data_IF_046039924318
#
_entry.id   IF_046039924318
#
_cell.length_a   1.000
_cell.length_b   1.000
_cell.length_c   1.000
_cell.angle_alpha   90.00
_cell.angle_beta   90.00
_cell.angle_gamma   90.00
#
_symmetry.space_group_name_H-M   'P 1'
#
loop_
_entity.id
_entity.type
_entity.pdbx_description
1 polymer ?
#
# COMPACT_ATOMS: atom_id res chain seq x y z
N UNK A 1 48.09 31.47 24.08
CA UNK A 1 48.48 31.53 25.76
C UNK A 1 46.57 31.15 26.34
N UNK A 2 46.55 29.96 26.83
CA UNK A 2 45.19 29.46 27.39
C UNK A 2 44.11 30.05 28.25
N UNK A 3 43.14 29.70 28.21
CA UNK A 3 41.93 29.79 28.83
C UNK A 3 42.03 30.58 30.19
N UNK A 4 40.51 31.30 30.92
CA UNK A 4 40.17 31.45 31.89
C UNK A 4 38.48 31.51 31.23
N UNK A 5 37.28 30.42 31.14
CA UNK A 5 36.32 29.95 31.68
C UNK A 5 35.94 30.76 32.74
N UNK A 6 34.61 31.66 33.05
CA UNK A 6 33.81 32.17 33.68
C UNK A 6 32.34 31.29 33.86
N UNK A 7 32.56 30.55 34.45
CA UNK A 7 30.67 30.45 35.55
C UNK A 7 29.67 29.77 35.14
N UNK A 8 29.16 28.53 34.85
CA UNK A 8 28.34 27.96 35.38
C UNK A 8 26.81 29.12 35.85
N UNK A 9 26.07 28.91 35.11
CA UNK A 9 24.41 29.45 36.10
C UNK A 9 23.29 28.09 34.54
N UNK A 10 23.70 26.58 35.59
CA UNK A 10 22.58 25.72 34.88
C UNK A 10 21.63 25.57 35.89
N UNK A 11 20.45 26.52 35.18
CA UNK A 11 19.74 26.13 36.36
C UNK A 11 18.47 24.76 35.10
N UNK A 12 19.07 23.97 35.99
CA UNK A 12 18.10 22.54 35.89
C UNK A 12 18.33 21.64 36.85
N UNK A 13 17.33 21.22 37.75
CA UNK A 13 17.55 20.14 38.56
C UNK A 13 18.10 18.74 37.77
N UNK A 14 18.73 17.93 38.70
CA UNK A 14 18.97 16.75 37.99
C UNK A 14 17.65 15.86 37.97
N UNK A 15 17.13 15.37 37.06
CA UNK A 15 16.14 14.45 36.27
C UNK A 15 16.59 13.41 35.42
N UNK A 16 17.06 12.15 36.19
CA UNK A 16 17.68 10.85 35.78
C UNK A 16 16.88 10.69 34.19
N UNK A 17 18.03 10.72 33.91
CA UNK A 17 17.98 10.53 32.33
C UNK A 17 17.96 8.86 32.03
N UNK A 18 16.73 8.37 31.93
CA UNK A 18 16.75 7.47 31.07
C UNK A 18 16.69 7.53 29.70
N UNK A 19 18.02 6.55 30.20
CA UNK A 19 18.44 6.49 28.18
C UNK A 19 17.29 6.13 27.30
N UNK A 20 16.81 6.96 26.44
CA UNK A 20 16.17 6.69 25.33
C UNK A 20 16.72 5.49 24.54
N UNK A 21 16.49 4.28 24.29
CA UNK A 21 16.41 3.04 23.42
C UNK A 21 15.98 3.19 22.16
N UNK A 22 16.34 4.32 21.66
CA UNK A 22 15.54 3.94 20.21
C UNK A 22 17.19 3.54 19.27
N UNK A 23 16.55 1.64 18.86
CA UNK A 23 17.45 1.01 18.13
C UNK A 23 17.04 1.50 16.66
N UNK A 24 17.91 1.61 15.56
CA UNK A 24 17.37 1.89 14.52
C UNK A 24 18.73 1.33 13.41
N UNK A 25 18.01 0.78 12.19
CA UNK A 25 18.43 0.75 11.13
C UNK A 25 19.81 -0.96 10.94
N UNK A 26 19.14 -1.81 10.16
CA UNK A 26 19.73 -2.76 8.96
C UNK A 26 19.57 -2.58 7.32
N UNK A 27 20.20 -1.84 6.74
CA UNK A 27 20.32 -1.47 5.54
C UNK A 27 20.79 -2.88 5.12
N UNK A 28 19.66 -4.02 4.64
CA UNK A 28 20.00 -5.17 3.69
C UNK A 28 20.17 -4.75 2.19
N UNK A 29 22.00 -4.34 2.17
CA UNK A 29 22.36 -4.45 0.45
C UNK A 29 22.73 -6.04 0.53
N UNK A 30 22.29 -6.22 -1.05
CA UNK A 30 22.91 -7.08 -2.01
C UNK A 30 22.09 -6.97 -3.57
N UNK A 31 23.30 -6.38 -4.19
CA UNK A 31 23.06 -5.87 -5.73
C UNK A 31 23.24 -7.50 -6.37
N UNK A 32 22.19 -7.48 -7.22
CA UNK A 32 22.25 -8.01 -8.57
C UNK A 32 21.23 -7.72 -9.79
N UNK A 33 21.41 -7.09 -10.42
CA UNK A 33 20.87 -6.68 -11.98
C UNK A 33 20.26 -8.30 -12.74
N UNK A 34 19.14 -7.80 -13.25
CA UNK A 34 18.57 -8.84 -14.45
C UNK A 34 17.24 -8.26 -14.84
N UNK A 35 16.98 -7.72 -15.54
CA UNK A 35 15.56 -6.95 -16.37
C UNK A 35 14.81 -7.94 -16.58
N UNK A 36 13.36 -8.00 -15.60
CA UNK A 36 12.71 -7.91 -16.67
C UNK A 36 10.93 -7.06 -16.42
N UNK A 37 11.27 -5.81 -16.66
CA UNK A 37 9.76 -5.16 -16.58
C UNK A 37 8.82 -5.75 -16.99
N UNK A 38 8.29 -6.37 -16.12
CA UNK A 38 7.07 -6.57 -15.81
C UNK A 38 6.15 -5.29 -15.68
N UNK A 39 5.59 -4.78 -16.61
CA UNK A 39 4.42 -3.56 -17.24
C UNK A 39 3.28 -4.39 -17.03
N UNK A 40 2.67 -3.49 -16.20
CA UNK A 40 1.30 -4.15 -16.07
C UNK A 40 0.99 -4.56 -14.03
N UNK A 41 1.12 -3.18 -13.48
CA UNK A 41 0.44 -3.26 -11.92
C UNK A 41 0.08 -1.79 -12.18
N UNK A 42 -1.71 -2.21 -12.34
CA UNK A 42 -2.63 -1.59 -11.40
C UNK A 42 -2.33 0.23 -11.17
N UNK A 43 -2.25 1.21 -12.13
CA UNK A 43 -2.03 2.56 -11.86
C UNK A 43 -4.06 2.31 -11.74
N UNK A 44 -4.08 1.67 -10.65
CA UNK A 44 -5.60 2.80 -9.73
C UNK A 44 -5.43 4.43 -9.69
N UNK A 45 -5.53 5.27 -11.03
CA UNK A 45 -6.28 6.48 -10.69
C UNK A 45 -7.02 6.73 -9.41
N UNK A 46 -5.95 7.29 -8.63
CA UNK A 46 -7.29 7.34 -6.92
C UNK A 46 -7.53 8.91 -7.44
N UNK A 47 -8.88 8.74 -7.51
CA UNK A 47 -9.17 10.58 -7.69
C UNK A 47 -9.54 11.04 -6.13
N UNK A 48 -9.19 12.62 -6.30
CA UNK A 48 -8.67 13.48 -5.58
C UNK A 48 -10.22 13.81 -4.60
N UNK A 49 -11.43 13.05 -4.75
CA UNK A 49 -12.80 12.64 -4.78
C UNK A 49 -12.81 11.79 -3.50
N UNK A 50 -11.99 10.70 -3.38
CA UNK A 50 -12.29 9.16 -3.21
C UNK A 50 -11.05 9.75 -1.93
N UNK A 51 -9.99 9.99 -2.17
CA UNK A 51 -9.30 10.63 -0.56
C UNK A 51 -10.04 11.76 0.23
N UNK A 52 -10.71 12.52 -0.28
CA UNK A 52 -11.01 13.28 0.27
C UNK A 52 -12.37 12.72 1.25
N UNK A 53 -13.29 11.75 0.77
CA UNK A 53 -14.62 11.33 1.11
C UNK A 53 -13.69 10.00 2.49
N UNK A 54 -12.60 9.33 2.21
CA UNK A 54 -11.73 8.75 2.97
C UNK A 54 -11.07 9.05 4.09
N UNK A 55 -10.97 10.61 4.05
CA UNK A 55 -10.39 11.14 5.24
C UNK A 55 -9.26 11.36 4.82
N UNK A 56 -8.59 10.63 3.89
CA UNK A 56 -6.65 10.13 3.89
C UNK A 56 -6.41 11.90 3.90
N UNK A 57 -6.94 12.96 2.93
CA UNK A 57 -6.87 14.33 2.78
C UNK A 57 -7.61 14.66 3.03
N UNK A 58 -7.30 16.17 3.56
CA UNK A 58 -8.51 16.83 3.67
C UNK A 58 -8.93 18.22 2.73
N UNK A 59 -9.50 19.11 2.88
CA UNK A 59 -9.58 19.84 1.67
C UNK A 59 -8.83 20.92 1.75
N UNK A 60 -8.26 21.30 3.39
CA UNK A 60 -7.28 22.05 3.55
C UNK A 60 -5.78 21.52 2.52
N UNK A 61 -5.33 20.55 3.19
CA UNK A 61 -4.26 20.41 2.42
C UNK A 61 -4.57 19.89 1.13
N UNK A 62 -5.68 19.27 0.31
CA UNK A 62 -5.69 19.60 -1.12
C UNK A 62 -5.37 21.33 -1.90
N UNK A 63 -6.19 22.55 -0.61
CA UNK A 63 -6.25 23.70 -1.33
C UNK A 63 -4.90 23.43 -1.37
N UNK A 64 -3.93 23.74 -0.23
CA UNK A 64 -2.87 23.97 -0.35
C UNK A 64 -1.44 23.22 -1.42
N UNK A 65 -2.00 21.97 -1.81
CA UNK A 65 -1.44 21.50 -2.91
C UNK A 65 -1.25 22.09 -3.94
N UNK A 66 -2.90 22.35 -4.36
CA UNK A 66 -3.24 22.99 -5.76
C UNK A 66 -2.48 24.51 -5.90
N UNK A 67 -2.37 24.57 -4.61
CA UNK A 67 -2.11 26.21 -5.00
C UNK A 67 -0.34 26.26 -4.98
N UNK A 68 0.22 25.45 -4.59
CA UNK A 68 1.98 25.65 -4.22
C UNK A 68 2.35 24.59 -5.69
N UNK A 69 1.49 23.95 -6.02
CA UNK A 69 2.20 22.40 -7.36
C UNK A 69 1.27 22.57 -8.80
N UNK A 70 2.09 21.73 -9.50
CA UNK A 70 1.33 21.93 -10.81
C UNK A 70 0.22 20.37 -10.66
N UNK A 71 -0.75 20.41 -11.32
CA UNK A 71 -1.99 19.62 -11.43
C UNK A 71 -1.35 18.04 -11.27
N UNK A 72 -0.49 18.02 -12.63
CA UNK A 72 -0.18 16.71 -13.08
C UNK A 72 1.11 16.04 -12.13
N UNK A 73 1.51 17.08 -11.04
CA UNK A 73 2.21 16.42 -9.93
C UNK A 73 1.50 16.37 -8.66
N UNK A 74 0.38 16.89 -8.36
CA UNK A 74 -0.71 16.70 -7.53
C UNK A 74 -1.16 15.24 -7.71
N UNK A 75 -1.47 15.12 -9.09
CA UNK A 75 -1.97 13.62 -9.20
C UNK A 75 -1.06 12.74 -9.27
N UNK A 76 0.40 12.73 -9.80
CA UNK A 76 1.38 11.54 -9.23
C UNK A 76 1.47 11.75 -7.78
N UNK A 77 1.40 12.47 -7.01
CA UNK A 77 1.52 12.60 -5.80
C UNK A 77 0.40 11.78 -4.95
N UNK A 78 -0.77 11.74 -5.31
CA UNK A 78 -2.03 11.30 -4.97
C UNK A 78 -1.85 9.65 -5.46
N UNK A 79 -1.07 9.16 -6.28
CA UNK A 79 -1.09 7.76 -6.71
C UNK A 79 0.27 7.08 -6.39
N UNK A 80 0.60 7.73 -5.37
CA UNK A 80 2.16 7.21 -4.79
C UNK A 80 1.55 6.03 -4.28
N UNK A 81 2.58 5.17 -3.88
CA UNK A 81 2.48 3.97 -2.90
C UNK A 81 2.39 4.62 -1.70
N UNK A 82 2.76 5.72 -1.14
CA UNK A 82 2.83 6.63 0.05
C UNK A 82 1.43 6.63 0.46
N UNK A 83 -0.04 7.40 -0.77
CA UNK A 83 -1.24 8.03 -0.17
C UNK A 83 -1.96 6.31 0.08
N UNK A 84 -1.68 5.09 -0.80
CA UNK A 84 -1.90 4.10 -0.69
C UNK A 84 -1.70 3.07 0.73
N UNK A 85 -0.69 3.52 1.46
CA UNK A 85 -0.43 3.07 2.72
C UNK A 85 -1.12 3.95 3.66
N UNK A 86 -1.14 5.48 3.66
CA UNK A 86 -2.08 5.80 4.56
C UNK A 86 -3.45 5.41 4.00
N UNK A 87 -3.83 5.51 2.78
CA UNK A 87 -5.57 5.12 3.06
C UNK A 87 -5.76 3.30 3.59
N UNK A 88 -4.86 2.82 3.74
CA UNK A 88 -4.83 1.21 4.11
C UNK A 88 -4.57 1.50 5.52
N UNK A 89 -4.19 2.27 5.87
CA UNK A 89 -3.89 2.73 7.41
C UNK A 89 -5.33 3.08 8.11
N UNK A 90 -6.16 3.91 7.08
CA UNK A 90 -7.11 4.51 7.43
C UNK A 90 -6.59 5.96 8.38
N UNK A 91 -5.85 6.72 7.56
CA UNK A 91 -5.00 7.53 8.73
C UNK A 91 -4.86 8.73 7.64
N UNK A 92 -5.25 10.24 7.97
CA UNK A 92 -4.96 10.99 7.48
C UNK A 92 -3.66 11.39 7.05
N UNK A 93 -3.00 12.08 6.14
CA UNK A 93 -1.71 12.48 5.79
C UNK A 93 -1.39 13.25 7.21
N UNK A 94 -0.26 12.91 7.36
CA UNK A 94 0.56 13.69 8.54
C UNK A 94 1.38 15.05 8.44
N UNK A 95 1.47 15.58 9.14
CA UNK A 95 2.30 17.49 8.58
C UNK A 95 3.41 16.46 8.25
N UNK A 96 4.34 15.61 8.06
CA UNK A 96 5.69 15.15 7.51
C UNK A 96 5.34 15.00 6.16
N UNK A 97 4.17 13.69 5.84
CA UNK A 97 4.22 13.22 4.59
C UNK A 97 3.23 14.78 3.62
N UNK A 98 2.85 15.76 4.27
CA UNK A 98 2.47 16.64 3.78
C UNK A 98 3.57 17.71 3.66
N UNK A 99 4.99 17.83 4.13
CA UNK A 99 5.86 18.40 4.17
C UNK A 99 6.77 17.53 3.08
N UNK A 100 7.03 16.43 2.94
CA UNK A 100 7.58 15.37 1.99
C UNK A 100 6.89 16.00 0.70
N UNK A 101 5.78 16.26 -0.07
CA UNK A 101 4.78 16.15 -1.21
C UNK A 101 5.16 17.38 -1.38
N UNK A 102 5.22 18.75 -0.62
CA UNK A 102 5.74 19.86 -1.05
C UNK A 102 7.20 20.23 -1.34
N UNK A 103 8.04 19.03 -0.87
CA UNK A 103 9.36 18.99 -1.11
C UNK A 103 9.70 18.57 -2.62
N UNK A 104 9.31 17.51 -2.87
CA UNK A 104 9.37 16.30 -3.83
C UNK A 104 8.42 16.74 -5.18
N UNK A 105 7.42 17.14 -4.78
CA UNK A 105 6.41 18.66 -5.52
C UNK A 105 7.40 19.42 -6.47
N UNK A 106 8.44 19.85 -5.77
CA UNK A 106 8.51 21.01 -5.87
C UNK A 106 10.01 20.94 -6.83
N UNK A 107 10.73 19.99 -6.68
CA UNK A 107 11.65 19.22 -7.78
C UNK A 107 11.00 18.35 -9.12
N UNK A 108 9.68 18.09 -8.74
CA UNK A 108 9.13 17.25 -9.74
C UNK A 108 8.67 18.18 -11.29
N UNK A 109 8.21 19.43 -9.98
CA UNK A 109 7.70 21.08 -11.19
C UNK A 109 8.75 21.44 -12.18
N UNK A 110 10.03 21.44 -11.21
CA UNK A 110 11.12 21.65 -11.59
C UNK A 110 12.14 20.92 -13.04
N UNK A 111 12.04 19.34 -13.15
CA UNK A 111 12.11 18.90 -13.68
C UNK A 111 11.65 18.08 -14.80
N UNK A 112 12.17 18.64 -15.96
CA UNK A 112 11.53 18.58 -17.18
C UNK A 112 11.82 17.34 -17.59
N UNK A 113 13.07 16.46 -16.83
CA UNK A 113 13.28 15.17 -17.18
C UNK A 113 11.92 13.85 -16.99
N UNK A 114 11.04 14.73 -16.18
CA UNK A 114 10.06 13.17 -16.40
C UNK A 114 9.14 14.09 -16.90
N UNK A 115 8.69 13.21 -18.17
CA UNK A 115 7.48 13.65 -19.14
C UNK A 115 5.85 13.13 -18.61
N UNK A 116 6.10 11.74 -18.03
CA UNK A 116 4.64 10.96 -17.75
C UNK A 116 4.21 11.15 -16.75
N UNK A 117 3.04 10.41 -16.29
CA UNK A 117 2.50 10.83 -15.13
C UNK A 117 3.42 9.49 -14.45
N UNK A 118 3.93 8.17 -15.04
CA UNK A 118 4.19 6.77 -14.43
C UNK A 118 5.57 7.25 -14.07
N UNK A 119 6.14 8.29 -14.90
CA UNK A 119 7.41 7.76 -14.76
C UNK A 119 8.07 9.05 -13.33
N UNK A 120 6.70 9.98 -13.15
CA UNK A 120 6.50 11.02 -12.00
C UNK A 120 6.19 10.07 -10.64
N UNK A 121 5.43 9.09 -10.66
CA UNK A 121 4.96 7.93 -9.65
C UNK A 121 6.01 6.90 -9.27
N UNK A 122 6.57 6.62 -10.05
CA UNK A 122 7.51 5.67 -10.15
C UNK A 122 8.89 6.22 -9.20
N UNK A 123 9.71 7.77 -9.79
CA UNK A 123 10.38 8.65 -9.01
C UNK A 123 9.86 8.81 -7.46
N UNK A 124 8.45 9.18 -7.19
CA UNK A 124 7.98 9.22 -5.83
C UNK A 124 8.21 8.19 -5.10
N UNK A 125 7.54 6.80 -5.69
CA UNK A 125 8.07 5.50 -4.73
C UNK A 125 9.50 5.32 -5.13
N UNK A 126 10.34 5.71 -5.27
CA UNK A 126 11.84 5.22 -5.23
C UNK A 126 12.67 6.44 -4.19
N UNK A 127 11.70 7.06 -4.04
CA UNK A 127 12.29 8.36 -2.84
C UNK A 127 11.70 9.02 -1.76
N UNK A 128 9.96 8.50 -1.27
CA UNK A 128 9.42 8.66 -0.31
C UNK A 128 9.24 7.62 0.27
N UNK A 129 9.15 7.00 1.30
CA UNK A 129 9.26 5.33 2.05
C UNK A 129 7.87 6.04 3.44
N UNK A 130 7.00 5.04 3.67
CA UNK A 130 6.46 4.82 4.81
C UNK A 130 7.13 4.25 5.75
N UNK A 131 7.48 4.80 7.04
CA UNK A 131 8.12 4.20 8.10
C UNK A 131 7.21 3.65 9.46
N UNK A 132 7.21 2.45 9.12
CA UNK A 132 6.15 1.67 10.31
C UNK A 132 7.03 1.00 11.67
N UNK A 133 5.51 1.58 12.21
CA UNK A 133 5.44 1.34 13.54
C UNK A 133 5.89 -0.40 14.15
N UNK A 134 6.43 -1.04 13.62
CA UNK A 134 5.78 -2.54 14.17
C UNK A 134 4.89 -2.89 15.83
N UNK A 135 5.64 -1.78 16.95
CA UNK A 135 5.42 -2.44 18.24
C UNK A 135 3.76 -1.72 17.96
N UNK A 136 3.20 -0.96 17.26
CA UNK A 136 1.95 -0.45 16.95
C UNK A 136 1.25 -1.78 16.60
N UNK A 137 -0.26 -2.15 17.38
CA UNK A 137 -0.99 -3.25 17.00
C UNK A 137 -1.80 -2.67 15.09
N UNK A 138 -2.08 -1.47 15.13
CA UNK A 138 -2.43 -1.33 14.01
C UNK A 138 -1.71 -1.40 12.82
N UNK A 139 -0.40 -0.86 13.16
CA UNK A 139 0.80 -1.29 11.91
C UNK A 139 0.91 -2.42 11.41
N UNK A 140 1.49 -3.21 12.56
CA UNK A 140 1.43 -4.98 12.70
C UNK A 140 0.60 -5.49 12.18
N UNK A 141 -0.40 -5.26 12.21
CA UNK A 141 -1.49 -6.05 11.78
C UNK A 141 -2.08 -5.69 10.61
N UNK A 142 -1.66 -4.23 9.76
CA UNK A 142 -1.97 -4.20 8.27
C UNK A 142 -1.04 -4.57 7.95
N UNK A 143 0.54 -4.72 8.06
CA UNK A 143 1.22 -5.65 7.42
C UNK A 143 1.12 -7.29 7.31
N UNK A 144 0.66 -7.30 7.90
CA UNK A 144 0.78 -9.11 8.14
C UNK A 144 -0.88 -9.18 7.31
N UNK A 145 -1.72 -8.47 8.02
CA UNK A 145 -3.12 -8.39 7.03
C UNK A 145 -2.85 -8.63 5.66
N UNK A 146 -1.56 -7.25 5.28
CA UNK A 146 -1.45 -7.41 3.56
C UNK A 146 -0.74 -8.99 3.07
N UNK A 147 0.53 -9.27 4.32
CA UNK A 147 1.40 -10.30 3.63
C UNK A 147 0.59 -11.70 3.75
N UNK A 148 -0.60 -12.11 4.49
CA UNK A 148 -0.75 -13.29 4.76
C UNK A 148 -2.21 -13.08 3.46
N UNK A 149 -2.48 -12.07 3.10
CA UNK A 149 -3.71 -11.98 1.57
C UNK A 149 -2.78 -12.15 0.49
N UNK A 150 -1.99 -11.31 0.21
CA UNK A 150 -0.76 -12.00 -0.34
C UNK A 150 -0.12 -13.51 -0.66
N UNK A 151 0.20 -13.99 0.17
CA UNK A 151 0.67 -15.18 0.27
C UNK A 151 -0.58 -16.08 0.45
N UNK A 152 -1.54 -15.63 0.62
CA UNK A 152 -2.56 -16.79 0.06
C UNK A 152 -2.98 -16.73 -1.37
N UNK A 153 -2.86 -15.45 -2.09
CA UNK A 153 -3.01 -15.11 -3.67
C UNK A 153 -2.05 -16.34 -3.99
N UNK A 154 -0.95 -15.99 -3.35
CA UNK A 154 0.41 -16.87 -4.38
C UNK A 154 0.13 -18.19 -4.45
N UNK A 155 -0.82 -18.81 -3.50
CA UNK A 155 -0.97 -19.94 -3.41
C UNK A 155 -2.02 -20.42 -4.74
N UNK A 156 -2.61 -19.51 -5.03
CA UNK A 156 -3.63 -19.16 -6.46
C UNK A 156 -2.79 -19.50 -7.47
N UNK A 157 -3.18 -19.87 -8.66
CA UNK A 157 -2.76 -19.37 -10.05
C UNK A 157 -3.08 -17.88 -10.27
N UNK A 158 -2.10 -16.93 -9.77
CA UNK A 158 -2.14 -15.49 -10.07
C UNK A 158 -2.20 -15.20 -11.95
N UNK A 159 -1.86 -15.80 -12.47
CA UNK A 159 -1.96 -15.89 -14.04
C UNK A 159 -3.54 -15.62 -14.40
N UNK A 160 -4.00 -16.90 -13.52
CA UNK A 160 -5.82 -16.96 -13.59
C UNK A 160 -6.88 -16.06 -13.65
N UNK A 161 -6.34 -15.46 -12.22
CA UNK A 161 -7.02 -14.05 -11.46
C UNK A 161 -6.59 -13.06 -12.48
N UNK A 162 -6.01 -12.97 -12.63
CA UNK A 162 -5.68 -11.57 -14.22
C UNK A 162 -6.11 -11.51 -15.06
N UNK A 163 -6.13 -12.56 -16.04
CA UNK A 163 -6.75 -12.92 -17.19
C UNK A 163 -8.25 -12.73 -16.72
N UNK A 164 -9.22 -13.21 -15.79
CA UNK A 164 -10.42 -12.83 -15.39
C UNK A 164 -10.69 -11.48 -15.09
N UNK A 165 -10.03 -10.54 -14.56
CA UNK A 165 -10.33 -9.19 -14.15
C UNK A 165 -10.04 -8.23 -15.11
N UNK A 166 -9.07 -8.91 -16.16
CA UNK A 166 -9.00 -8.32 -17.08
C UNK A 166 -10.55 -7.49 -18.11
N UNK A 167 -11.11 -9.06 -18.32
CA UNK A 167 -11.93 -9.70 -19.34
C UNK A 167 -12.92 -9.00 -18.80
N UNK A 168 -13.21 -9.07 -17.46
CA UNK A 168 -14.47 -8.71 -16.70
C UNK A 168 -14.34 -6.80 -16.78
N UNK A 169 -12.62 -6.46 -16.49
CA UNK A 169 -12.87 -4.67 -16.89
C UNK A 169 -13.41 -4.53 -17.78
N UNK A 170 -13.29 -5.01 -19.50
CA UNK A 170 -13.38 -5.27 -20.99
C UNK A 170 -14.65 -5.09 -21.20
N UNK A 171 -14.97 -6.28 -20.76
CA UNK A 171 -16.90 -6.38 -20.79
C UNK A 171 -17.51 -4.90 -20.59
N UNK A 172 -16.97 -4.77 -18.71
CA UNK A 172 -17.37 -3.35 -17.99
C UNK A 172 -17.55 -2.05 -19.43
N UNK A 173 -16.07 -2.10 -19.96
CA UNK A 173 -15.82 -1.02 -20.69
C UNK A 173 -16.57 -0.80 -22.07
N UNK A 174 -16.69 -2.51 -22.49
CA UNK A 174 -17.77 -2.23 -23.94
C UNK A 174 -19.25 -2.00 -23.35
N UNK A 175 -19.81 -2.13 -22.28
CA UNK A 175 -20.96 -1.91 -21.94
C UNK A 175 -21.43 -0.47 -21.85
N UNK A 176 -19.83 -0.21 -21.05
CA UNK A 176 -20.49 1.71 -21.15
C UNK A 176 -20.29 2.36 -22.84
N UNK A 177 -19.38 1.45 -23.59
CA UNK A 177 -19.33 2.38 -24.46
C UNK A 177 -20.78 2.05 -25.18
N UNK A 178 -21.11 0.78 -25.33
CA UNK A 178 -22.39 0.33 -25.91
C UNK A 178 -23.47 1.36 -25.42
N UNK A 179 -23.55 1.36 -24.31
CA UNK A 179 -24.87 2.37 -23.77
C UNK A 179 -24.74 4.10 -23.85
N UNK A 180 -23.32 4.10 -24.40
CA UNK A 180 -23.00 5.74 -25.11
C UNK A 180 -23.74 6.07 -26.31
N UNK A 181 -23.29 5.18 -27.25
CA UNK A 181 -23.63 4.98 -28.80
C UNK A 181 -25.30 4.89 -28.85
N UNK A 182 -25.97 3.99 -28.23
CA UNK A 182 -27.15 4.17 -28.00
C UNK A 182 -27.70 5.07 -27.34
N UNK A 183 -27.23 5.96 -26.90
CA UNK A 183 -27.97 7.40 -26.58
C UNK A 183 -27.70 8.35 -27.54
N UNK A 184 -26.75 8.11 -29.12
CA UNK A 184 -26.44 8.84 -29.75
C UNK A 184 -27.09 8.88 -31.02
N UNK A 185 -27.70 7.35 -31.28
CA UNK A 185 -28.96 6.67 -31.95
C UNK A 185 -29.80 8.20 -32.43
N UNK A 186 -30.31 8.54 -31.41
CA UNK A 186 -31.20 9.78 -31.40
C UNK A 186 -30.97 11.35 -32.14
N UNK A 187 -29.54 10.99 -33.12
CA UNK A 187 -29.26 12.60 -33.47
C UNK A 187 -28.98 12.53 -34.73
N UNK A 188 -29.36 13.18 -35.88
CA UNK A 188 -29.76 12.68 -37.34
C UNK A 188 -28.69 12.76 -38.06
N UNK A 189 -27.50 13.22 -37.47
CA UNK A 189 -26.26 13.82 -38.74
C UNK A 189 -25.20 13.38 -38.69
N UNK A 190 -25.54 11.77 -37.82
CA UNK A 190 -24.61 10.60 -38.08
C UNK A 190 -25.50 8.86 -37.81
N UNK A 191 -26.37 8.76 -37.97
CA UNK A 191 -26.74 7.41 -37.96
C UNK A 191 -26.44 5.89 -38.28
N UNK A 192 -25.34 6.29 -39.45
CA UNK A 192 -25.15 4.98 -40.08
C UNK A 192 -23.95 4.79 -39.35
N UNK A 193 -23.04 5.85 -38.84
CA UNK A 193 -21.91 5.57 -38.46
C UNK A 193 -22.15 5.28 -36.65
N UNK A 194 -23.18 5.67 -35.99
CA UNK A 194 -23.48 5.13 -34.87
C UNK A 194 -24.03 3.43 -35.20
N UNK A 195 -24.78 3.48 -35.71
CA UNK A 195 -25.10 1.60 -35.79
C UNK A 195 -23.77 0.63 -36.62
N UNK A 196 -22.71 1.27 -37.41
CA UNK A 196 -21.38 0.40 -37.15
C UNK A 196 -21.18 0.57 -36.05
N UNK A 197 -20.91 1.57 -35.23
CA UNK A 197 -19.98 1.31 -34.15
C UNK A 197 -20.87 0.12 -33.32
N UNK A 198 -22.22 0.42 -33.07
CA UNK A 198 -23.12 -0.58 -32.19
C UNK A 198 -22.57 -2.20 -32.81
N UNK A 199 -22.68 -2.49 -34.15
CA UNK A 199 -22.37 -4.02 -34.79
C UNK A 199 -21.03 -3.94 -34.03
N UNK A 200 -20.60 -3.36 -34.35
CA UNK A 200 -18.61 -3.17 -33.46
C UNK A 200 -18.61 -3.77 -32.12
N UNK A 201 -19.25 -3.08 -31.27
CA UNK A 201 -19.25 -3.18 -30.14
C UNK A 201 -20.39 -5.12 -29.85
N UNK A 202 -21.38 -4.95 -30.64
CA UNK A 202 -21.65 -6.11 -30.10
C UNK A 202 -20.87 -7.17 -30.53
N UNK A 203 -20.58 -7.58 -31.61
CA UNK A 203 -19.10 -8.54 -31.87
C UNK A 203 -18.40 -8.23 -30.72
N UNK A 204 -17.62 -7.74 -30.53
CA UNK A 204 -16.57 -7.42 -29.48
C UNK A 204 -17.23 -8.14 -27.97
N UNK A 205 -18.44 -7.70 -27.67
CA UNK A 205 -19.04 -8.05 -26.83
C UNK A 205 -19.41 -9.74 -26.84
N UNK A 206 -19.25 -10.05 -27.77
CA UNK A 206 -20.10 -11.66 -28.38
C UNK A 206 -18.36 -12.34 -28.10
N UNK A 207 -17.66 -11.82 -28.37
CA UNK A 207 -16.09 -12.06 -28.34
C UNK A 207 -15.29 -12.34 -27.05
N UNK A 208 -16.13 -11.07 -26.34
CA UNK A 208 -15.40 -11.55 -24.57
C UNK A 208 -16.40 -12.12 -24.10
N UNK A 209 -17.47 -12.37 -24.15
CA UNK A 209 -18.84 -13.54 -23.51
C UNK A 209 -17.69 -14.90 -23.52
N UNK A 210 -17.66 -15.06 -24.87
CA UNK A 210 -17.13 -16.57 -25.24
C UNK A 210 -15.60 -16.69 -24.62
N UNK A 211 -14.96 -15.63 -24.41
CA UNK A 211 -13.37 -15.80 -23.67
C UNK A 211 -13.59 -16.17 -22.44
N UNK A 212 -14.63 -15.22 -21.66
CA UNK A 212 -15.23 -14.92 -20.50
C UNK A 212 -15.60 -16.71 -20.16
N UNK A 213 -16.52 -17.20 -21.02
CA UNK A 213 -16.85 -18.53 -20.80
C UNK A 213 -16.06 -19.83 -20.92
N UNK A 214 -14.91 -19.67 -21.89
CA UNK A 214 -13.92 -20.89 -21.64
C UNK A 214 -12.67 -20.50 -20.90
N UNK A 215 -12.93 -19.13 -20.33
CA UNK A 215 -11.86 -19.12 -18.99
C UNK A 215 -12.86 -19.37 -17.51
N UNK A 216 -13.80 -19.47 -18.15
CA UNK A 216 -14.85 -20.01 -16.69
C UNK A 216 -14.39 -21.40 -16.34
N UNK A 217 -14.35 -22.29 -18.02
CA UNK A 217 -14.34 -23.79 -17.75
C UNK A 217 -13.11 -23.91 -17.36
N UNK A 218 -12.35 -23.37 -17.94
CA UNK A 218 -10.71 -23.76 -17.56
C UNK A 218 -9.92 -23.22 -16.47
N UNK A 219 -11.02 -22.44 -15.80
CA UNK A 219 -10.28 -22.01 -14.67
C UNK A 219 -11.51 -21.88 -13.45
N UNK A 220 -12.47 -22.46 -13.39
CA UNK A 220 -13.71 -22.49 -12.50
C UNK A 220 -12.90 -22.86 -11.05
N UNK A 221 -12.07 -24.41 -11.58
CA UNK A 221 -11.53 -25.40 -10.79
C UNK A 221 -10.14 -24.39 -9.99
N UNK A 222 -9.53 -23.08 -10.49
CA UNK A 222 -8.55 -22.14 -9.51
C UNK A 222 -9.66 -21.00 -9.16
N UNK A 223 -10.42 -20.60 -9.46
CA UNK A 223 -11.17 -19.79 -9.01
C UNK A 223 -12.25 -20.12 -7.65
N UNK A 224 -12.48 -21.14 -7.56
CA UNK A 224 -13.30 -22.19 -7.14
C UNK A 224 -12.39 -22.06 -5.76
N UNK A 225 -11.07 -23.08 -6.03
CA UNK A 225 -10.26 -23.34 -4.94
C UNK A 225 -9.64 -22.05 -4.13
N UNK A 226 -9.13 -21.11 -5.08
CA UNK A 226 -8.88 -19.98 -4.51
C UNK A 226 -10.22 -18.90 -3.71
N UNK A 227 -11.26 -19.31 -4.03
CA UNK A 227 -12.46 -18.53 -3.02
C UNK A 227 -12.98 -19.65 -2.13
N UNK A 228 -12.89 -20.88 -2.03
CA UNK A 228 -12.56 -21.88 -0.72
C UNK A 228 -11.50 -21.65 0.07
N UNK A 229 -9.89 -20.98 -0.17
CA UNK A 229 -9.39 -20.82 0.77
C UNK A 229 -9.27 -19.67 1.31
N UNK A 230 -9.37 -18.29 0.61
CA UNK A 230 -10.45 -17.71 0.96
C UNK A 230 -11.21 -17.27 2.10
N UNK A 231 -12.10 -18.45 1.86
CA UNK A 231 -13.45 -18.45 3.08
C UNK A 231 -12.63 -18.83 4.02
N UNK A 232 -12.12 -19.76 3.87
CA UNK A 232 -11.18 -20.74 4.90
C UNK A 232 -10.27 -19.61 5.91
N UNK A 233 -9.69 -18.86 5.04
CA UNK A 233 -8.62 -17.78 6.10
C UNK A 233 -9.45 -15.99 6.43
N UNK A 234 -10.57 -15.89 5.67
CA UNK A 234 -11.68 -14.97 5.90
C UNK A 234 -11.47 -15.05 7.47
N UNK A 235 -12.32 -15.95 8.56
CA UNK A 235 -12.57 -15.52 10.08
C UNK A 235 -11.06 -15.19 10.56
N UNK A 236 -10.41 -15.37 10.36
CA UNK A 236 -8.57 -15.42 10.64
C UNK A 236 -8.23 -14.03 10.53
N UNK A 237 -8.38 -13.77 9.07
CA UNK A 237 -7.92 -12.00 8.97
C UNK A 237 -9.48 -11.14 9.68
N UNK A 238 -10.30 -11.31 9.60
CA UNK A 238 -11.15 -10.70 10.63
C UNK A 238 -10.91 -10.14 11.56
N UNK A 239 -10.22 -11.22 12.32
CA UNK A 239 -9.68 -11.53 13.92
C UNK A 239 -8.67 -10.30 13.95
N UNK A 240 -7.85 -10.53 12.72
CA UNK A 240 -6.19 -10.08 12.96
C UNK A 240 -6.88 -8.63 12.77
N UNK A 241 -8.33 -8.07 11.66
CA UNK A 241 -8.01 -6.84 11.37
C UNK A 241 -9.08 -6.25 12.89
N UNK A 242 -9.55 -6.92 13.67
CA UNK A 242 -10.47 -6.65 14.80
C UNK A 242 -8.94 -6.12 15.88
N UNK A 243 -7.32 -6.50 16.00
CA UNK A 243 -6.64 -6.53 16.74
C UNK A 243 -6.22 -4.94 16.25
N UNK A 244 -6.32 -4.12 15.07
CA UNK A 244 -5.97 -3.04 14.69
C UNK A 244 -6.89 -1.94 15.58
N UNK A 245 -7.72 -1.73 16.02
CA UNK A 245 -8.91 -1.50 16.33
C UNK A 245 -7.95 -0.88 18.03
N UNK A 246 -7.20 -2.01 18.69
CA UNK A 246 -6.16 -1.29 19.73
C UNK A 246 -5.31 -0.16 19.20
N UNK A 247 -4.90 0.73 20.31
CA UNK A 247 -4.56 1.72 19.91
C UNK A 247 -3.03 1.87 20.63
N UNK A 248 -3.12 0.61 21.09
CA UNK A 248 -1.39 0.31 22.44
C UNK A 248 -1.80 -0.94 22.42
N UNK A 249 -0.52 -1.54 22.50
CA UNK A 249 -0.37 -2.79 23.63
C UNK A 249 -0.77 -2.93 25.09
N UNK A 250 -1.69 -3.85 24.91
CA UNK A 250 -2.40 -3.62 26.38
C UNK A 250 -2.18 -5.19 27.06
N UNK A 251 -2.72 -5.76 27.84
CA UNK A 251 -2.29 -7.22 28.26
C UNK A 251 -3.50 -8.01 27.64
N UNK A 252 -5.01 -7.23 27.42
CA UNK A 252 -5.88 -8.07 26.56
C UNK A 252 -5.50 -8.00 24.60
N UNK A 253 -4.71 -7.04 24.31
CA UNK A 253 -4.05 -6.92 23.10
C UNK A 253 -3.30 -8.11 22.95
N UNK A 254 -2.73 -8.43 23.58
CA UNK A 254 -1.47 -9.72 23.98
C UNK A 254 -2.48 -11.18 24.10
N UNK A 255 -2.98 -10.91 24.94
CA UNK A 255 -4.26 -12.26 25.09
C UNK A 255 -5.06 -12.18 23.77
N UNK A 256 -5.41 -11.32 23.29
CA UNK A 256 -6.03 -11.46 21.56
C UNK A 256 -5.13 -11.63 20.53
N UNK A 257 -4.13 -11.66 20.81
CA UNK A 257 -2.95 -11.40 19.72
C UNK A 257 -2.38 -13.24 20.31
N UNK A 258 -2.00 -13.52 21.31
CA UNK A 258 -2.10 -15.06 20.65
C UNK A 258 -2.99 -16.22 20.56
N UNK A 259 -4.19 -15.83 20.92
CA UNK A 259 -5.44 -16.38 20.36
C UNK A 259 -5.66 -16.20 18.88
N UNK A 260 -5.09 -15.73 18.14
CA UNK A 260 -5.20 -15.44 17.05
C UNK A 260 -3.70 -16.08 16.22
N UNK A 261 -2.84 -15.92 16.73
CA UNK A 261 -1.52 -16.81 16.38
C UNK A 261 -1.18 -18.26 16.65
N UNK A 262 -2.23 -18.82 17.11
CA UNK A 262 -2.75 -19.95 17.46
C UNK A 262 -3.21 -20.57 16.37
N UNK A 263 -4.84 -19.56 15.95
CA UNK A 263 -5.65 -19.95 14.77
C UNK A 263 -4.51 -19.81 13.56
N UNK A 264 -4.06 -18.80 13.01
CA UNK A 264 -3.40 -18.81 11.94
C UNK A 264 -2.56 -20.04 11.77
N UNK A 265 -1.62 -20.31 13.21
CA UNK A 265 -0.58 -21.48 12.67
C UNK A 265 -1.57 -22.90 12.56
N UNK A 266 -2.93 -23.27 13.03
CA UNK A 266 -3.53 -24.41 12.19
C UNK A 266 -3.83 -24.03 11.01
N UNK A 267 -4.15 -22.96 10.60
CA UNK A 267 -4.33 -22.57 9.09
C UNK A 267 -3.49 -23.07 8.06
N UNK A 268 -1.74 -22.81 8.36
CA UNK A 268 -0.91 -22.76 7.13
C UNK A 268 0.41 -23.12 8.43
N UNK A 269 0.62 -24.29 9.01
CA UNK A 269 1.67 -24.99 9.87
C UNK A 269 2.94 -24.66 8.88
N UNK A 270 3.13 -24.74 7.39
CA UNK A 270 4.14 -24.47 6.41
C UNK A 270 4.83 -22.99 6.82
N UNK A 271 4.26 -21.69 7.24
CA UNK A 271 4.42 -20.68 7.68
C UNK A 271 5.30 -20.41 9.23
N UNK A 272 5.83 -21.99 9.64
CA UNK A 272 6.28 -22.05 11.04
C UNK A 272 7.11 -20.72 11.39
N UNK A 273 8.10 -20.52 10.70
CA UNK A 273 8.90 -19.67 11.25
C UNK A 273 8.43 -17.99 11.27
N UNK A 274 7.42 -17.91 10.78
CA UNK A 274 6.56 -16.74 10.39
C UNK A 274 5.53 -16.82 12.16
N UNK A 275 5.41 -17.65 12.08
CA UNK A 275 4.66 -17.64 13.74
C UNK A 275 5.78 -17.75 15.10
N UNK A 276 6.79 -18.31 14.37
CA UNK A 276 7.54 -18.08 15.54
C UNK A 276 8.20 -16.54 16.06
N UNK A 277 8.16 -16.16 14.73
CA UNK A 277 8.36 -14.53 14.99
C UNK A 277 7.28 -13.42 15.53
N UNK A 278 5.51 -14.07 14.91
CA UNK A 278 4.82 -13.50 15.80
C UNK A 278 4.52 -13.36 17.16
N UNK A 279 5.16 -14.95 17.78
CA UNK A 279 4.98 -15.24 19.30
C UNK A 279 6.15 -14.03 19.89
N UNK A 280 7.30 -13.31 19.43
CA UNK A 280 8.16 -12.97 19.89
C UNK A 280 8.56 -11.57 19.41
N UNK A 281 7.80 -11.12 18.44
CA UNK A 281 7.80 -9.84 18.09
C UNK A 281 8.05 -8.79 19.37
N UNK A 282 7.68 -8.77 20.45
CA UNK A 282 7.61 -7.71 21.37
C UNK A 282 8.66 -8.28 22.51
N UNK A 283 9.15 -9.05 22.06
CA UNK A 283 10.64 -9.85 23.28
C UNK A 283 12.00 -9.83 22.23
N UNK A 284 11.78 -9.80 20.98
CA UNK A 284 13.12 -10.41 20.23
C UNK A 284 13.16 -9.27 18.86
N UNK A 285 14.47 -8.94 18.89
CA UNK A 285 14.42 -7.02 17.52
C UNK A 285 14.23 -8.62 16.05
N UNK A 286 14.78 -9.92 16.24
CA UNK A 286 14.98 -10.87 15.22
C UNK A 286 14.11 -11.27 14.61
N UNK A 287 12.60 -11.13 15.93
CA UNK A 287 11.65 -11.33 15.00
C UNK A 287 11.25 -10.49 14.31
N UNK A 288 11.25 -9.45 14.90
CA UNK A 288 11.10 -8.05 14.16
C UNK A 288 11.60 -8.21 12.82
N UNK A 289 13.10 -8.56 12.82
CA UNK A 289 13.37 -8.69 11.33
C UNK A 289 13.02 -9.63 10.55
N UNK A 290 12.51 -10.73 10.69
CA UNK A 290 12.32 -11.58 10.27
C UNK A 290 10.96 -11.69 9.28
N UNK A 291 9.95 -11.20 10.51
CA UNK A 291 8.86 -9.95 9.82
C UNK A 291 8.82 -9.49 8.77
N UNK A 292 9.50 -8.51 8.88
CA UNK A 292 9.72 -6.98 7.85
C UNK A 292 10.22 -7.57 6.96
N UNK A 293 11.00 -8.72 6.88
CA UNK A 293 11.57 -9.76 5.47
C UNK A 293 10.96 -10.21 4.67
N UNK A 294 9.64 -10.85 5.87
CA UNK A 294 8.75 -11.57 4.68
C UNK A 294 7.64 -10.91 4.46
N UNK A 295 7.46 -9.43 5.08
CA UNK A 295 6.85 -8.07 4.42
C UNK A 295 6.90 -7.93 2.78
N UNK A 296 8.35 -7.55 2.95
CA UNK A 296 9.26 -7.54 1.43
C UNK A 296 9.30 -8.57 0.48
N UNK A 297 9.18 -9.68 0.77
CA UNK A 297 9.53 -10.86 0.05
C UNK A 297 7.76 -10.93 -0.65
N UNK A 298 6.63 -10.62 0.25
CA UNK A 298 5.05 -10.64 -0.15
C UNK A 298 4.86 -9.26 -0.62
N UNK A 299 5.63 -8.30 -1.53
CA UNK A 299 5.84 -7.36 -1.50
C UNK A 299 4.28 -6.35 -1.15
N UNK A 300 4.62 -6.98 0.06
CA UNK A 300 3.31 -6.33 1.17
C UNK A 300 3.59 -4.31 1.44
N UNK A 301 4.96 -4.34 1.47
CA UNK A 301 5.68 -3.07 1.69
C UNK A 301 6.73 -3.01 0.68
N UNK A 302 6.80 -1.57 0.45
CA UNK A 302 7.43 -1.53 -0.60
C UNK A 302 9.10 -1.00 -0.13
N UNK A 303 9.62 -1.07 -1.35
CA UNK A 303 11.25 -1.65 -1.35
C UNK A 303 12.44 -0.38 -0.32
N UNK A 304 11.28 0.58 -0.95
CA UNK A 304 12.04 2.06 0.23
C UNK A 304 11.24 2.32 1.32
N UNK A 305 10.20 1.66 1.62
CA UNK A 305 9.70 1.82 2.80
C UNK A 305 10.83 1.05 4.67
N UNK A 306 10.61 1.41 5.49
CA UNK A 306 11.36 1.11 6.90
C UNK A 306 10.48 0.62 7.70
N UNK A 307 10.92 -0.11 9.10
CA UNK A 307 10.60 -0.01 10.09
C UNK A 307 11.45 0.22 11.11
N UNK A 308 10.59 0.41 12.23
CA UNK A 308 11.36 0.43 13.97
C UNK A 308 9.85 -0.13 14.82
N UNK A 309 10.78 -0.06 16.19
CA UNK A 309 10.33 -0.62 16.90
C UNK A 309 9.85 0.18 18.11
N UNK A 310 9.14 0.89 18.34
CA UNK A 310 8.64 1.68 19.60
C UNK A 310 7.60 1.71 20.03
N UNK A 311 7.38 1.13 21.25
CA UNK A 311 6.25 0.67 22.04
C UNK A 311 6.08 1.95 22.75
N UNK A 312 6.56 2.94 22.80
CA UNK A 312 5.77 4.23 23.82
C UNK A 312 5.68 5.52 23.19
N UNK A 313 5.78 5.41 22.16
CA UNK A 313 5.41 6.79 20.99
C UNK A 313 3.78 6.34 20.48
N UNK A 314 2.79 5.02 20.53
CA UNK A 314 1.92 5.35 20.27
C UNK A 314 1.85 5.66 18.69
N UNK A 315 2.76 5.87 18.16
CA UNK A 315 2.58 6.51 16.35
C UNK A 315 2.99 5.37 15.65
N UNK A 316 1.67 5.33 14.65
CA UNK A 316 1.72 4.08 13.77
C UNK A 316 2.91 4.04 12.53
N UNK A 317 3.60 5.14 12.19
CA UNK A 317 4.20 5.18 11.23
C UNK A 317 3.91 6.99 11.35
N UNK A 318 5.78 7.33 10.14
CA UNK A 318 5.78 8.77 9.70
C UNK A 318 6.18 8.36 8.47
N UNK A 319 5.77 9.39 6.93
CA UNK A 319 6.46 9.68 6.35
C UNK A 319 7.84 9.91 6.01
N UNK A 320 8.88 9.82 5.38
CA UNK A 320 10.18 10.31 5.00
C UNK A 320 10.54 10.09 3.62
N UNK A 321 11.81 10.56 3.25
CA UNK A 321 12.61 10.59 1.96
C UNK A 321 13.90 9.74 2.61
N UNK A 322 14.43 9.74 1.53
CA UNK A 322 15.51 8.53 1.10
C UNK A 322 16.84 9.64 0.94
N UNK A 323 16.58 10.98 0.85
CA UNK A 323 17.60 11.56 0.31
C UNK A 323 18.95 11.76 1.48
N UNK A 324 19.89 10.56 1.36
CA UNK A 324 21.11 10.80 1.41
C UNK A 324 21.52 11.75 0.86
N UNK A 325 22.29 12.83 1.73
CA UNK A 325 22.99 13.84 1.15
C UNK A 325 24.33 12.72 -0.08
N UNK A 326 24.31 12.96 -1.01
CA UNK A 326 25.53 12.71 -1.64
C UNK A 326 26.30 13.95 -1.43
#
# INVERSE_FOLDING_TARGET
MKKQHWRRRSLFPDNSVTKRKVTVLQRGARYQDSAKQTQGKNVVNVSHRQLLSEGVLSSEQLSLLQRLLNRDVIDALCSSQLVKTYEKLGAPLDRFAMRLFLEIGSRLGASQALATHEQRVAYINQHVGYRYNLASPKSLTLCLHCAISEWVNHQSDQGVLLDVVEIEQLANQLQIQGSYWEKLLGQEASAIYVEQQLELIMSQQQQVKEQLRTLEETHKKAAESHRILMEKWQPCLNTLKALSEFALTSPEFFTAWQTWCKQARQLAPELREVWEACDHIYRDLNAVAKLWQWFQDMQSVGDVDLYYFDVQSGQFGQAYNHMSHI
#
